data_IF_321303999655
#
_entry.id   IF_321303999655
#
_cell.length_a   1.000
_cell.length_b   1.000
_cell.length_c   1.000
_cell.angle_alpha   90.00
_cell.angle_beta   90.00
_cell.angle_gamma   90.00
#
_symmetry.space_group_name_H-M   'P 1'
#
loop_
_entity.id
_entity.type
_entity.pdbx_description
1 polymer ?
#
# COMPACT_ATOMS: atom_id res chain seq x y z
N UNK A 1 -4.18 -2.77 15.37
CA UNK A 1 -3.84 -4.14 14.58
C UNK A 1 -3.72 -3.84 13.04
N UNK A 2 -2.84 -4.91 12.40
CA UNK A 2 -2.28 -5.08 11.40
C UNK A 2 -2.84 -6.01 10.88
N UNK A 3 -3.01 -6.12 9.68
CA UNK A 3 -3.45 -7.27 8.76
C UNK A 3 -2.70 -7.28 6.94
N UNK A 4 -2.76 -8.42 6.56
CA UNK A 4 -1.89 -8.85 5.35
C UNK A 4 -3.00 -8.54 4.15
N UNK A 5 -3.10 -7.99 3.14
CA UNK A 5 -3.66 -8.18 1.99
C UNK A 5 -2.88 -7.88 0.74
N UNK A 6 -3.20 -8.63 -0.64
CA UNK A 6 -2.08 -8.30 -1.59
C UNK A 6 -0.92 -8.10 -1.75
N UNK A 7 -0.26 -8.80 -0.41
CA UNK A 7 0.95 -8.54 -0.08
C UNK A 7 1.42 -7.30 0.42
N UNK A 8 0.58 -6.72 1.00
CA UNK A 8 0.94 -5.24 1.85
C UNK A 8 0.35 -5.51 2.77
N UNK A 9 0.87 -4.68 4.04
CA UNK A 9 0.75 -4.32 5.51
C UNK A 9 -1.00 -3.84 5.23
N UNK A 10 -1.56 -3.79 5.78
CA UNK A 10 -2.74 -2.96 6.00
C UNK A 10 -3.28 -2.50 7.95
N UNK A 11 -2.58 -1.98 8.06
CA UNK A 11 -2.77 -1.30 9.46
C UNK A 11 -3.98 0.24 10.17
N UNK A 12 -4.43 -0.71 10.82
CA UNK A 12 -5.32 0.62 11.24
C UNK A 12 -4.98 1.17 12.00
N UNK A 13 -5.35 2.78 11.98
CA UNK A 13 -4.26 3.67 12.73
C UNK A 13 -5.84 4.93 13.05
N UNK A 14 -6.26 5.04 13.96
CA UNK A 14 -6.77 6.32 14.45
C UNK A 14 -8.33 6.24 13.51
N UNK A 15 -8.91 5.41 12.96
CA UNK A 15 -9.87 5.73 12.00
C UNK A 15 -9.35 5.61 10.82
N UNK A 16 -8.13 5.46 10.41
CA UNK A 16 -7.66 5.04 9.16
C UNK A 16 -7.25 4.25 8.74
N UNK A 17 -6.70 3.73 7.53
CA UNK A 17 -5.88 2.27 7.17
C UNK A 17 -5.20 2.72 6.23
N UNK A 18 -4.03 2.43 6.84
CA UNK A 18 -1.92 2.86 6.00
C UNK A 18 -1.98 1.38 5.27
N UNK A 19 -1.63 1.31 4.30
CA UNK A 19 -1.51 0.36 3.20
C UNK A 19 0.14 0.57 3.32
N UNK A 20 0.99 -0.42 3.38
CA UNK A 20 2.28 -0.20 3.31
C UNK A 20 3.09 -1.31 2.32
N UNK A 21 4.22 -1.03 1.77
CA UNK A 21 5.25 -2.05 1.66
C UNK A 21 5.41 -3.60 2.33
N UNK A 22 5.33 -4.48 2.12
CA UNK A 22 6.23 -5.76 2.85
C UNK A 22 7.61 -6.20 2.36
N UNK A 23 8.25 -6.38 3.62
CA UNK A 23 9.91 -7.47 2.89
C UNK A 23 9.44 -8.68 2.00
N UNK A 24 8.46 -8.80 2.00
CA UNK A 24 8.08 -10.23 0.31
C UNK A 24 7.72 -9.11 -0.48
N UNK A 25 7.01 -7.99 -0.65
CA UNK A 25 6.79 -7.47 -2.18
C UNK A 25 7.86 -6.78 -2.47
N UNK A 26 8.88 -6.05 -1.41
CA UNK A 26 9.88 -5.08 -1.37
C UNK A 26 11.29 -5.99 -2.17
N UNK A 27 11.47 -6.99 -1.38
CA UNK A 27 12.10 -8.73 -2.12
C UNK A 27 11.54 -8.70 -3.89
N UNK A 28 10.60 -9.01 -4.05
CA UNK A 28 10.02 -8.94 -5.19
C UNK A 28 10.39 -8.25 -6.30
N UNK A 29 10.54 -7.19 -6.23
CA UNK A 29 10.17 -5.91 -6.92
C UNK A 29 11.64 -5.66 -7.12
N UNK A 30 12.39 -5.78 -5.82
CA UNK A 30 13.83 -4.52 -6.11
C UNK A 30 14.04 -3.52 -5.76
N UNK A 31 14.59 -2.38 -6.00
CA UNK A 31 14.94 -0.79 -6.44
C UNK A 31 13.65 -0.36 -6.85
N UNK A 32 13.09 0.03 -6.08
CA UNK A 32 12.08 1.10 -6.95
C UNK A 32 12.77 2.31 -7.17
N UNK A 33 12.40 2.24 -9.04
CA UNK A 33 12.91 3.82 -9.99
C UNK A 33 11.89 4.69 -9.84
N UNK A 34 10.32 4.38 -10.15
CA UNK A 34 9.65 5.08 -10.38
C UNK A 34 8.05 4.74 -10.06
N UNK A 35 7.29 5.36 -9.51
CA UNK A 35 5.78 5.24 -9.25
C UNK A 35 4.84 6.18 -9.66
N UNK A 36 3.39 5.95 -9.80
CA UNK A 36 2.60 6.54 -10.44
C UNK A 36 1.30 6.64 -9.76
N UNK A 37 0.58 7.32 -8.83
CA UNK A 37 -0.55 6.93 -7.99
C UNK A 37 -1.26 6.91 -8.95
N UNK A 38 -2.49 6.81 -8.76
CA UNK A 38 -3.95 6.12 -9.46
C UNK A 38 -4.43 7.69 -9.16
N UNK A 39 -5.01 8.47 -10.22
CA UNK A 39 -5.71 9.64 -9.56
C UNK A 39 -7.77 9.73 -9.07
N UNK A 40 -8.34 8.24 -9.21
CA UNK A 40 -9.14 8.10 -8.24
C UNK A 40 -8.85 8.36 -6.78
N UNK A 41 -9.48 9.02 -6.39
CA UNK A 41 -10.21 9.01 -4.32
C UNK A 41 -10.79 7.87 -4.06
N UNK A 42 -11.36 7.05 -4.68
CA UNK A 42 -12.51 5.83 -4.15
C UNK A 42 -12.20 4.67 -5.07
N UNK A 43 -11.83 3.62 -4.28
CA UNK A 43 -11.42 2.45 -4.84
C UNK A 43 -12.11 0.91 -4.46
N UNK A 44 -11.99 0.18 -5.39
CA UNK A 44 -12.93 -0.72 -4.76
C UNK A 44 -12.00 -2.21 -4.38
N UNK A 45 -12.11 -3.04 -3.59
CA UNK A 45 -10.90 -4.27 -3.70
C UNK A 45 -10.49 -4.56 -4.95
N UNK A 46 -9.10 -4.68 -5.58
CA UNK A 46 -8.43 -5.31 -6.77
C UNK A 46 -8.43 -4.27 -7.74
N UNK A 47 -9.06 -2.75 -7.41
CA UNK A 47 -8.28 -1.53 -8.12
C UNK A 47 -6.96 -1.40 -7.83
N UNK A 48 -6.57 -0.51 -9.30
CA UNK A 48 -5.01 -0.31 -8.52
C UNK A 48 -4.53 1.02 -8.35
N UNK A 49 -3.77 0.87 -7.06
CA UNK A 49 -3.01 1.90 -6.11
C UNK A 49 -2.56 2.92 -7.14
N UNK A 50 -1.78 2.25 -7.56
CA UNK A 50 -0.41 2.75 -8.04
C UNK A 50 0.10 1.64 -8.94
N UNK A 51 0.84 2.15 -10.12
CA UNK A 51 2.05 1.70 -10.70
C UNK A 51 3.52 2.11 -10.22
N UNK A 52 4.00 0.55 -10.42
CA UNK A 52 5.61 0.94 -10.14
C UNK A 52 6.35 0.47 -11.09
N UNK A 53 7.55 1.00 -11.15
CA UNK A 53 8.72 0.35 -12.06
C UNK A 53 9.94 0.02 -10.81
N UNK A 54 10.45 -1.03 -10.87
CA UNK A 54 11.32 -1.51 -10.01
C UNK A 54 12.73 -2.23 -10.85
N UNK A 55 13.53 -2.52 -10.22
CA UNK A 55 14.99 -3.17 -10.90
C UNK A 55 14.44 -4.33 -11.20
N UNK A 56 13.70 -5.43 -10.83
CA UNK A 56 13.45 -6.79 -11.14
C UNK A 56 11.88 -6.43 -11.77
N UNK A 57 10.99 -5.69 -11.86
CA UNK A 57 9.84 -5.58 -12.42
C UNK A 57 9.04 -4.55 -12.69
N UNK A 58 8.05 -4.29 -13.13
CA UNK A 58 6.89 -3.08 -13.57
C UNK A 58 5.72 -3.99 -13.08
N UNK A 59 4.99 -2.94 -11.84
CA UNK A 59 3.52 -4.10 -12.01
C UNK A 59 3.00 -2.88 -11.20
N UNK A 60 1.25 -3.05 -11.06
CA UNK A 60 0.68 -2.65 -10.15
C UNK A 60 -0.11 -3.14 -9.25
N UNK A 61 -0.44 -1.74 -7.68
CA UNK A 61 -0.08 -2.49 -6.54
C UNK A 61 -1.54 -2.16 -6.17
N UNK A 62 -2.33 -3.40 -6.16
CA UNK A 62 -3.82 -3.46 -6.46
C UNK A 62 -4.42 -3.43 -4.51
N UNK A 63 -5.45 -2.92 -4.79
CA UNK A 63 -5.95 -2.60 -3.08
C UNK A 63 -6.65 -3.97 -2.62
N UNK A 64 -6.15 -4.59 -0.97
CA UNK A 64 -7.26 -5.27 -0.83
C UNK A 64 -8.52 -4.68 -0.54
N UNK A 65 -9.15 -3.64 -0.05
CA UNK A 65 -9.92 -3.15 0.79
C UNK A 65 -10.75 -2.29 -0.08
N UNK A 66 -12.06 -1.98 0.04
CA UNK A 66 -12.40 -1.10 -0.76
C UNK A 66 -12.26 0.24 0.08
N UNK A 67 -12.65 1.73 -0.21
CA UNK A 67 -12.42 2.66 0.72
C UNK A 67 -12.24 4.25 -0.50
N UNK A 68 -11.97 4.94 0.22
CA UNK A 68 -11.51 6.16 -0.54
C UNK A 68 -10.19 6.90 0.43
N UNK A 69 -9.07 6.89 -0.35
CA UNK A 69 -7.92 7.35 -0.44
C UNK A 69 -8.19 8.90 0.26
N UNK A 70 -7.18 9.05 1.39
CA UNK A 70 -7.20 10.22 2.43
C UNK A 70 -6.01 11.01 1.98
N UNK A 71 -5.11 10.54 1.62
CA UNK A 71 -3.83 10.54 1.35
C UNK A 71 -2.42 9.60 0.89
N UNK A 72 -1.63 10.20 0.13
CA UNK A 72 -0.93 9.28 -0.71
C UNK A 72 0.26 9.41 0.01
N UNK A 73 1.34 8.75 -0.40
CA UNK A 73 2.70 9.30 0.29
C UNK A 73 3.37 9.75 -0.79
N UNK A 74 3.33 11.11 -1.27
CA UNK A 74 3.64 11.93 -2.33
C UNK A 74 5.11 12.08 -1.85
N UNK A 75 5.82 12.07 -1.29
CA UNK A 75 7.30 11.90 -0.96
C UNK A 75 8.50 10.54 -1.79
N UNK A 76 7.60 10.05 -1.94
CA UNK A 76 8.01 8.65 -3.03
C UNK A 76 7.89 8.64 -4.08
N UNK A 77 7.14 9.69 -4.72
CA UNK A 77 6.98 9.98 -6.17
C UNK A 77 8.60 11.06 -6.61
N UNK A 78 9.21 11.70 -5.68
CA UNK A 78 10.13 12.62 -5.64
C UNK A 78 11.41 11.41 -5.51
N UNK A 79 11.34 10.45 -4.18
CA UNK A 79 11.78 9.90 -4.09
C UNK A 79 11.67 7.93 -3.82
N UNK A 80 11.19 7.32 -4.76
CA UNK A 80 10.72 6.42 -5.10
C UNK A 80 11.82 5.40 -4.02
N UNK A 81 13.03 5.09 -3.64
CA UNK A 81 13.54 4.27 -2.52
C UNK A 81 13.33 4.35 -1.64
N UNK A 82 11.96 5.25 -1.01
CA UNK A 82 11.15 5.18 0.16
C UNK A 82 10.81 4.16 0.23
N UNK A 83 10.18 3.42 -0.73
CA UNK A 83 9.38 2.17 -0.48
C UNK A 83 9.96 1.46 -0.68
N UNK A 84 11.60 1.05 -0.94
CA UNK A 84 12.20 -0.38 -0.48
C UNK A 84 12.73 0.46 1.39
N UNK A 85 12.62 1.31 1.46
CA UNK A 85 12.79 0.96 3.58
C UNK A 85 12.21 0.03 4.18
N UNK A 86 12.36 -0.44 5.69
CA UNK A 86 11.87 -1.13 6.32
C UNK A 86 11.38 -0.53 6.73
N UNK A 87 11.10 0.58 7.23
CA UNK A 87 10.46 1.72 8.27
C UNK A 87 8.56 1.79 7.50
N UNK A 88 7.93 1.27 8.13
CA UNK A 88 6.94 1.71 7.38
C UNK A 88 6.20 3.10 7.71
N UNK A 89 6.54 4.02 8.08
CA UNK A 89 6.60 5.12 7.90
C UNK A 89 7.55 5.80 6.47
N UNK A 90 8.16 5.22 5.93
CA UNK A 90 8.55 5.73 4.51
C UNK A 90 7.91 4.93 3.45
N UNK A 91 8.26 3.43 4.55
CA UNK A 91 7.54 2.44 2.99
C UNK A 91 6.04 2.58 2.72
N UNK A 92 5.06 3.62 3.36
CA UNK A 92 3.75 3.21 2.81
C UNK A 92 3.19 4.18 1.80
N UNK A 93 2.09 3.76 1.27
CA UNK A 93 1.45 3.93 0.01
C UNK A 93 0.78 4.92 0.13
N UNK A 94 -0.91 4.36 0.98
CA UNK A 94 -1.79 5.45 0.78
C UNK A 94 -2.28 5.17 2.40
N UNK A 95 -3.39 6.18 2.57
CA UNK A 95 -4.10 6.03 3.88
C UNK A 95 -6.04 6.02 3.31
N UNK A 96 -6.35 5.01 3.82
CA UNK A 96 -7.77 5.04 3.39
C UNK A 96 -9.12 5.27 4.52
N UNK A 97 -10.19 5.76 4.35
CA UNK A 97 -11.16 5.86 4.89
C UNK A 97 -12.63 5.33 4.04
N UNK A 98 -13.68 5.57 5.14
CA UNK A 98 -14.72 4.52 4.50
C UNK A 98 -14.77 2.88 4.30
N UNK A 99 -13.52 2.41 5.21
CA UNK A 99 -13.64 0.86 5.06
C UNK A 99 -14.02 0.23 5.50
N UNK A 100 -14.88 -0.66 5.43
CA UNK A 100 -15.68 -1.90 5.84
C UNK A 100 -14.57 -2.51 7.03
N UNK A 101 -14.86 -2.37 8.63
CA UNK A 101 -14.34 -2.79 9.50
C UNK A 101 -14.22 -4.47 9.42
N UNK A 102 -15.51 -4.62 8.97
CA UNK A 102 -15.80 -6.53 8.66
C UNK A 102 -14.68 -6.86 7.78
N UNK A 103 -14.78 -5.86 6.61
CA UNK A 103 -13.75 -6.44 5.47
C UNK A 103 -12.44 -6.60 6.04
N UNK A 104 -11.71 -5.61 6.75
CA UNK A 104 -10.67 -5.47 7.33
C UNK A 104 -10.39 -6.72 8.44
N UNK A 105 -11.28 -6.81 9.21
CA UNK A 105 -11.01 -8.12 9.91
C UNK A 105 -10.86 -9.01 10.11
N UNK A 106 -11.67 -9.56 7.95
CA UNK A 106 -11.52 -10.57 7.65
C UNK A 106 -10.05 -10.98 6.94
N UNK A 107 -9.32 -10.05 6.63
CA UNK A 107 -7.73 -9.95 6.22
C UNK A 107 -7.11 -10.88 7.16
N UNK A 108 -5.92 -11.87 6.84
CA UNK A 108 -5.20 -12.58 7.27
C UNK A 108 -4.47 -11.41 8.40
N UNK A 109 -4.10 -11.77 9.46
CA UNK A 109 -3.08 -11.05 10.56
C UNK A 109 -1.62 -11.35 10.07
N UNK A 110 -1.26 -9.76 9.88
CA UNK A 110 0.24 -9.75 9.57
C UNK A 110 1.12 -10.77 11.07
N UNK A 111 1.92 -11.55 10.59
CA UNK A 111 2.59 -11.89 10.98
C UNK A 111 3.92 -11.17 11.07
N UNK A 112 4.58 -11.06 12.33
CA UNK A 112 5.90 -10.25 12.43
C UNK A 112 7.27 -10.96 12.19
#
# INVERSE_FOLDING_TARGET
MKKLGNYLWVEQVEGFYVLSMTPELQDDVGTVGYIEFNAEDRVAVGDSLLSLEASKTVLDVFSPLAGRIVARNEAAVEQPTLLNSADPAESWLVKLTDVSEADFLALPDALS
#
